data_IF_803233608165
#
_entry.id   IF_803233608165
#
_cell.length_a   1.000
_cell.length_b   1.000
_cell.length_c   1.000
_cell.angle_alpha   90.00
_cell.angle_beta   90.00
_cell.angle_gamma   90.00
#
_symmetry.space_group_name_H-M   'P 1'
#
loop_
_entity.id
_entity.type
_entity.pdbx_description
1 polymer ?
#
# COMPACT_ATOMS: atom_id res chain seq x y z
N UNK A 1 5.20 -8.04 9.90
CA UNK A 1 3.36 -8.45 10.38
C UNK A 1 2.92 -6.88 11.18
N UNK A 2 1.95 -6.28 10.37
CA UNK A 2 1.48 -5.46 11.72
C UNK A 2 1.23 -5.96 12.88
N UNK A 3 0.87 -4.65 14.13
CA UNK A 3 1.01 -4.55 15.40
C UNK A 3 -0.01 -5.18 15.72
N UNK A 4 -1.38 -5.24 15.40
CA UNK A 4 -2.14 -5.79 15.96
C UNK A 4 -2.16 -7.35 16.06
N UNK A 5 -2.47 -7.76 14.62
CA UNK A 5 -1.85 -8.99 14.84
C UNK A 5 -0.60 -9.87 15.11
N UNK A 6 0.21 -8.97 15.39
CA UNK A 6 1.24 -9.27 16.38
C UNK A 6 0.63 -9.45 17.88
N UNK A 7 0.33 -8.27 18.26
CA UNK A 7 -0.53 -8.32 19.80
C UNK A 7 -1.36 -9.62 20.25
N UNK A 8 -2.22 -10.02 18.69
CA UNK A 8 -2.78 -11.23 18.68
C UNK A 8 -2.41 -12.29 18.86
N UNK A 9 -1.19 -12.59 17.78
CA UNK A 9 -0.18 -13.65 18.03
C UNK A 9 0.39 -13.89 19.26
N UNK A 10 1.38 -12.91 20.03
CA UNK A 10 1.53 -13.30 21.31
C UNK A 10 0.70 -13.23 22.29
N UNK A 11 -0.53 -13.07 22.32
CA UNK A 11 -1.58 -13.31 23.39
C UNK A 11 -2.32 -14.61 23.15
N UNK A 12 -2.62 -15.57 21.85
CA UNK A 12 -2.85 -16.58 21.56
C UNK A 12 -1.69 -17.90 22.22
N UNK A 13 -0.35 -17.19 21.67
CA UNK A 13 1.05 -18.01 22.23
C UNK A 13 0.89 -17.95 23.81
N UNK A 14 1.02 -17.06 24.48
CA UNK A 14 0.80 -17.27 26.19
C UNK A 14 0.05 -17.66 26.78
N UNK A 15 -1.35 -17.67 26.05
CA UNK A 15 -2.58 -18.01 26.28
C UNK A 15 -2.45 -19.98 26.18
N UNK A 16 -1.85 -20.27 25.11
CA UNK A 16 -1.02 -21.54 24.91
C UNK A 16 0.12 -22.42 26.06
N UNK A 17 0.22 -21.09 26.81
CA UNK A 17 1.53 -21.53 27.62
C UNK A 17 2.73 -21.03 27.31
N UNK A 18 3.20 -20.65 26.45
CA UNK A 18 4.42 -20.25 25.68
C UNK A 18 4.74 -18.90 26.82
N UNK A 19 6.36 -18.42 27.46
CA UNK A 19 6.68 -17.32 28.09
C UNK A 19 6.45 -16.08 27.19
N UNK A 20 5.76 -14.73 27.73
CA UNK A 20 5.86 -13.83 27.00
C UNK A 20 6.73 -13.10 26.52
N UNK A 21 7.91 -12.94 27.14
CA UNK A 21 9.21 -12.45 26.55
C UNK A 21 9.74 -13.44 24.95
N UNK A 22 9.75 -14.71 25.15
CA UNK A 22 9.80 -15.13 24.00
C UNK A 22 9.00 -15.26 23.01
N UNK A 23 7.88 -15.03 23.49
CA UNK A 23 6.71 -15.13 22.48
C UNK A 23 6.77 -13.34 21.93
N UNK A 24 7.18 -12.34 22.11
CA UNK A 24 7.00 -11.37 21.97
C UNK A 24 8.55 -11.28 20.57
N UNK A 25 9.91 -11.95 21.86
CA UNK A 25 10.47 -11.70 20.58
C UNK A 25 10.72 -12.35 19.40
N UNK A 26 9.80 -13.86 19.48
CA UNK A 26 9.68 -15.05 18.39
C UNK A 26 8.87 -14.07 17.11
N UNK A 27 7.64 -13.16 17.38
CA UNK A 27 7.05 -11.96 17.04
C UNK A 27 8.00 -11.27 16.22
N UNK A 28 9.08 -10.62 16.63
CA UNK A 28 9.53 -9.28 16.57
C UNK A 28 10.65 -9.95 15.34
N UNK A 29 10.96 -11.28 15.41
CA UNK A 29 11.93 -11.79 14.51
C UNK A 29 11.02 -12.10 12.77
N UNK A 30 9.57 -11.86 13.14
CA UNK A 30 8.83 -11.70 11.79
C UNK A 30 8.96 -10.57 10.68
N UNK A 31 10.01 -10.28 9.98
CA UNK A 31 10.25 -9.25 9.75
C UNK A 31 9.21 -9.38 8.23
N UNK A 32 8.71 -10.27 7.16
CA UNK A 32 8.25 -10.72 6.13
C UNK A 32 7.12 -11.83 6.60
N UNK A 33 5.34 -11.45 6.29
CA UNK A 33 4.70 -12.34 6.23
C UNK A 33 4.18 -12.31 4.49
N UNK A 34 4.98 -13.61 3.57
CA UNK A 34 4.99 -14.06 2.33
C UNK A 34 3.70 -13.50 1.73
N UNK A 35 4.15 -12.83 0.82
CA UNK A 35 2.53 -12.19 -0.18
C UNK A 35 2.26 -10.43 -0.17
N UNK A 36 2.47 -10.10 1.26
CA UNK A 36 2.04 -8.60 1.55
C UNK A 36 2.99 -7.62 0.66
N UNK A 37 3.46 -7.76 0.55
CA UNK A 37 4.65 -6.77 -0.76
C UNK A 37 5.51 -7.48 -1.54
N UNK A 38 5.82 -6.78 -2.99
CA UNK A 38 6.79 -7.02 -3.87
C UNK A 38 7.30 -5.93 -4.21
N UNK A 39 9.13 -6.39 -4.32
CA UNK A 39 9.68 -4.89 -4.81
C UNK A 39 10.08 -5.66 -6.43
N UNK A 40 9.38 -5.02 -7.69
CA UNK A 40 9.73 -4.74 -8.89
C UNK A 40 10.78 -3.69 -9.27
N UNK A 41 11.77 -3.86 -10.74
CA UNK A 41 12.58 -2.70 -11.20
C UNK A 41 11.43 -2.38 -12.62
N UNK A 42 11.48 -1.10 -12.32
CA UNK A 42 10.48 -0.35 -13.89
C UNK A 42 11.45 0.85 -14.08
N UNK A 43 12.43 0.62 -15.30
CA UNK A 43 13.53 1.45 -15.75
C UNK A 43 14.25 1.52 -14.04
N UNK A 44 14.49 3.23 -14.47
CA UNK A 44 15.09 3.37 -13.48
C UNK A 44 14.55 3.37 -11.87
N UNK A 45 13.40 2.38 -11.70
CA UNK A 45 12.71 2.76 -10.22
C UNK A 45 12.92 1.55 -9.72
N UNK A 46 12.78 1.55 -8.35
CA UNK A 46 12.99 -0.15 -7.71
C UNK A 46 11.25 0.50 -6.41
N UNK A 47 10.27 -0.26 -7.38
CA UNK A 47 8.81 -0.29 -6.81
C UNK A 47 8.35 -1.11 -6.03
N UNK A 48 8.38 -1.15 -4.50
CA UNK A 48 7.47 -1.69 -3.59
C UNK A 48 6.15 -1.72 -3.13
N UNK A 49 5.74 -2.63 -3.75
CA UNK A 49 4.23 -2.75 -3.90
C UNK A 49 3.05 -3.29 -2.95
N UNK A 50 2.51 -2.86 -2.59
CA UNK A 50 1.67 -3.21 -0.85
C UNK A 50 0.19 -3.15 -1.44
N UNK A 51 -0.34 -4.42 -1.15
CA UNK A 51 -1.78 -4.87 -1.69
C UNK A 51 -2.37 -4.59 -0.52
N UNK A 52 -3.69 -3.80 -0.77
CA UNK A 52 -4.66 -3.21 0.34
C UNK A 52 -5.80 -3.48 0.04
N UNK A 53 -6.90 -4.33 0.39
CA UNK A 53 -8.18 -4.85 0.22
C UNK A 53 -9.62 -4.27 0.93
N UNK A 54 -9.57 -3.79 2.21
CA UNK A 54 -10.00 -2.81 3.18
C UNK A 54 -10.18 -2.41 3.58
N UNK A 55 -10.83 -1.54 4.31
CA UNK A 55 -10.85 -0.05 4.85
C UNK A 55 -8.99 -0.22 5.82
N UNK A 56 -9.30 -1.63 6.90
CA UNK A 56 -8.26 -1.56 7.51
C UNK A 56 -7.16 -1.72 7.58
N UNK A 57 -6.90 -2.79 6.05
CA UNK A 57 -5.70 -2.97 5.11
C UNK A 57 -4.82 -1.94 4.60
N UNK A 58 -5.84 -0.50 3.91
CA UNK A 58 -5.60 0.22 3.50
C UNK A 58 -5.04 1.04 4.73
N UNK A 59 -5.57 1.49 6.18
CA UNK A 59 -4.96 2.22 6.80
C UNK A 59 -3.28 1.25 7.36
N UNK A 60 -3.20 -0.06 7.58
CA UNK A 60 -1.92 -1.10 7.47
C UNK A 60 -1.06 -0.43 6.08
N UNK A 61 -1.47 -0.30 5.67
CA UNK A 61 -0.56 -0.90 4.37
C UNK A 61 0.08 1.16 3.78
N UNK A 62 -0.77 2.18 4.32
CA UNK A 62 -0.56 3.82 4.08
C UNK A 62 0.62 3.59 5.59
N UNK A 63 -0.12 2.97 6.73
CA UNK A 63 1.35 2.95 8.12
C UNK A 63 2.86 2.28 7.67
N UNK A 64 2.94 1.51 6.36
CA UNK A 64 4.12 0.85 6.32
C UNK A 64 4.51 1.64 4.90
N UNK A 65 4.09 3.01 4.46
CA UNK A 65 5.05 3.31 3.37
C UNK A 65 6.12 4.37 4.09
N UNK A 66 6.90 4.12 3.47
CA UNK A 66 8.68 5.04 3.83
C UNK A 66 7.98 5.98 2.55
N UNK A 67 7.93 7.47 3.85
CA UNK A 67 7.69 8.51 3.43
C UNK A 67 8.91 9.07 2.94
N UNK A 68 10.16 8.56 2.96
CA UNK A 68 11.35 8.73 2.44
C UNK A 68 12.05 8.30 1.26
N UNK A 69 11.08 7.58 0.83
CA UNK A 69 10.78 7.17 -0.80
C UNK A 69 10.79 8.16 -1.83
N UNK A 70 11.17 8.12 -2.83
CA UNK A 70 11.61 9.22 -3.97
C UNK A 70 10.49 9.60 -4.59
N UNK A 71 8.89 8.65 -4.27
CA UNK A 71 7.71 8.56 -4.83
C UNK A 71 7.00 7.68 -4.36
N UNK A 72 5.29 8.44 -3.98
CA UNK A 72 4.30 7.16 -3.21
C UNK A 72 3.28 7.32 -4.68
N UNK A 73 3.08 6.27 -5.14
CA UNK A 73 1.68 6.07 -6.04
C UNK A 73 1.08 5.17 -5.31
N UNK A 74 -0.31 5.82 -5.20
CA UNK A 74 -1.65 5.37 -4.92
C UNK A 74 -2.72 4.66 -6.01
N UNK A 75 -2.76 3.64 -5.97
CA UNK A 75 -3.22 3.06 -7.41
C UNK A 75 -4.94 2.11 -6.69
N UNK A 76 -5.69 2.89 -7.47
CA UNK A 76 -7.82 2.60 -6.88
C UNK A 76 -8.05 1.85 -8.05
N UNK A 77 -8.57 1.28 -8.15
CA UNK A 77 -9.83 0.22 -9.20
C UNK A 77 -11.22 0.37 -7.99
N UNK A 78 -12.18 0.23 -9.21
CA UNK A 78 -13.79 -0.08 -8.89
C UNK A 78 -14.25 -1.08 -9.26
N UNK A 79 -13.96 -2.26 -9.34
CA UNK A 79 -14.59 -3.35 -9.81
C UNK A 79 -15.42 -4.32 -8.75
N UNK A 80 -15.86 -4.97 -9.23
CA UNK A 80 -16.56 -6.06 -8.17
C UNK A 80 -15.70 -6.46 -7.31
N UNK A 81 -14.07 -7.17 -7.36
CA UNK A 81 -13.83 -7.45 -6.56
C UNK A 81 -13.31 -6.48 -5.86
N UNK A 82 -12.81 -5.53 -5.86
CA UNK A 82 -12.32 -4.12 -5.20
C UNK A 82 -13.20 -3.45 -4.08
N UNK A 83 -14.65 -3.57 -4.69
CA UNK A 83 -15.92 -2.89 -4.09
C UNK A 83 -16.33 -1.70 -5.02
N UNK A 84 -17.30 -2.05 -5.65
CA UNK A 84 -17.48 -0.72 -6.69
C UNK A 84 -17.86 1.09 -6.40
N UNK A 85 -18.71 0.39 -4.88
CA UNK A 85 -18.45 1.76 -3.75
C UNK A 85 -17.33 2.57 -3.56
N UNK A 86 -16.67 3.43 -3.82
CA UNK A 86 -15.38 4.08 -3.19
C UNK A 86 -15.80 5.06 -1.66
N UNK A 87 -17.00 4.65 -1.02
CA UNK A 87 -17.12 5.27 0.01
C UNK A 87 -15.92 5.15 1.40
N UNK A 88 -15.56 3.98 0.88
CA UNK A 88 -14.19 3.58 1.95
C UNK A 88 -13.53 4.40 1.91
N UNK A 89 -13.20 5.35 0.44
CA UNK A 89 -12.03 6.60 0.85
C UNK A 89 -11.95 7.40 1.65
N UNK A 90 -13.35 7.50 2.07
CA UNK A 90 -13.24 8.69 3.03
C UNK A 90 -13.28 7.97 4.75
N UNK A 91 -13.10 6.55 4.79
CA UNK A 91 -12.73 6.05 6.44
C UNK A 91 -11.37 6.49 6.28
N UNK A 92 -10.54 5.99 5.35
CA UNK A 92 -9.08 5.91 4.96
C UNK A 92 -8.58 7.31 5.53
N UNK A 93 -7.76 7.34 6.19
CA UNK A 93 -6.78 8.84 7.15
C UNK A 93 -5.31 8.80 5.87
N UNK A 94 -5.62 10.04 4.54
CA UNK A 94 -4.39 9.74 4.25
C UNK A 94 -3.57 10.86 4.27
N UNK A 95 -3.92 12.10 5.57
CA UNK A 95 -4.00 13.77 6.31
C UNK A 95 -2.33 12.78 6.47
N UNK A 96 -2.13 11.41 6.96
CA UNK A 96 -0.71 11.06 7.60
C UNK A 96 0.20 11.28 6.41
N UNK A 97 0.12 11.90 5.04
CA UNK A 97 1.19 11.50 4.20
C UNK A 97 2.21 13.12 4.07
N UNK A 98 1.25 14.04 4.99
CA UNK A 98 1.75 15.52 5.08
C UNK A 98 2.40 16.03 4.09
N UNK A 99 3.73 16.13 3.91
CA UNK A 99 4.33 16.77 2.55
C UNK A 99 5.04 15.55 1.69
N UNK A 100 4.45 14.67 1.82
CA UNK A 100 4.79 13.41 0.62
C UNK A 100 3.98 13.92 -0.33
N UNK A 101 4.70 13.63 -1.71
CA UNK A 101 3.76 14.13 -2.62
C UNK A 101 3.16 12.76 -2.72
N UNK A 102 2.29 12.86 -3.97
CA UNK A 102 1.23 11.52 -4.06
C UNK A 102 0.81 11.42 -5.61
N UNK A 103 1.04 10.31 -6.38
CA UNK A 103 0.80 9.85 -7.83
C UNK A 103 -0.46 9.46 -7.49
N UNK A 104 -1.95 10.17 -7.68
CA UNK A 104 -2.88 9.23 -7.70
C UNK A 104 -2.47 8.34 -9.08
N UNK A 105 -3.48 7.01 -9.30
CA UNK A 105 -3.65 6.49 -10.56
C UNK A 105 -4.58 5.38 -10.11
N UNK A 106 -4.85 4.61 -11.19
CA UNK A 106 -5.85 3.57 -11.16
C UNK A 106 -6.42 4.23 -11.92
N UNK A 107 -8.02 3.26 -12.24
CA UNK A 107 -9.72 3.30 -13.25
C UNK A 107 -10.00 4.45 -12.42
N UNK A 108 -9.91 4.45 -10.97
CA UNK A 108 -10.71 5.20 -9.97
C UNK A 108 -9.62 6.56 -9.42
N UNK A 109 -8.06 6.60 -10.62
CA UNK A 109 -7.59 7.67 -9.80
C UNK A 109 -8.11 9.01 -9.57
N UNK A 110 -9.35 9.65 -9.99
CA UNK A 110 -9.94 10.69 -10.24
C UNK A 110 -10.16 10.82 -8.72
N UNK A 111 -11.35 9.82 -8.19
CA UNK A 111 -12.10 9.71 -7.44
C UNK A 111 -10.76 10.34 -5.88
N UNK A 112 -10.22 9.23 -6.39
CA UNK A 112 -9.10 8.91 -5.24
C UNK A 112 -8.64 10.78 -5.14
N UNK A 113 -7.89 11.41 -6.45
CA UNK A 113 -7.37 12.75 -6.44
C UNK A 113 -8.14 13.59 -5.81
N UNK A 114 -9.73 13.41 -5.88
CA UNK A 114 -10.81 14.29 -5.00
C UNK A 114 -10.36 13.88 -3.66
N UNK A 115 -10.54 12.85 -3.22
CA UNK A 115 -10.27 12.49 -1.64
C UNK A 115 -9.11 13.19 -1.30
N UNK A 116 -7.55 13.10 -1.79
CA UNK A 116 -6.70 13.27 -1.49
C UNK A 116 -6.23 14.86 -1.66
N UNK A 117 -7.28 15.48 -2.04
CA UNK A 117 -7.41 17.23 -2.14
C UNK A 117 -8.37 17.41 -1.07
N UNK A 118 -9.39 17.03 -0.86
CA UNK A 118 -9.92 17.13 0.71
C UNK A 118 -9.27 16.30 1.94
N UNK A 119 -7.81 15.95 1.72
CA UNK A 119 -6.96 15.36 2.60
C UNK A 119 -6.04 16.56 3.34
N UNK A 120 -5.63 17.65 2.26
CA UNK A 120 -5.04 18.56 1.98
C UNK A 120 -3.40 17.77 1.56
N UNK A 121 -3.62 16.44 1.09
CA UNK A 121 -2.25 15.73 0.38
C UNK A 121 -1.67 16.85 -1.02
N UNK A 122 -0.59 17.05 -1.37
CA UNK A 122 -0.18 17.39 -2.43
C UNK A 122 0.12 16.05 -3.50
N UNK A 123 -0.63 16.16 -4.47
CA UNK A 123 -0.61 15.25 -5.46
C UNK A 123 -0.82 15.51 -7.14
N UNK A 124 -0.21 14.45 -7.87
CA UNK A 124 -0.92 14.53 -9.45
C UNK A 124 -1.80 13.26 -9.52
N UNK A 125 -2.16 13.40 -11.44
CA UNK A 125 -3.27 12.07 -11.49
C UNK A 125 -2.50 11.56 -12.71
N UNK A 126 -2.00 10.12 -12.60
CA UNK A 126 -1.86 9.40 -13.97
C UNK A 126 -2.26 8.15 -13.35
N UNK A 127 -3.50 8.03 -14.39
CA UNK A 127 -4.34 6.75 -14.66
C UNK A 127 -3.16 5.84 -14.93
N UNK A 128 -2.40 5.36 -15.79
CA UNK A 128 -1.54 3.95 -16.09
C UNK A 128 -0.73 3.93 -14.49
N UNK A 129 -0.54 2.96 -14.19
CA UNK A 129 0.09 2.59 -13.09
C UNK A 129 1.30 2.85 -12.92
N UNK A 130 1.72 1.82 -14.23
CA UNK A 130 3.30 2.36 -14.67
C UNK A 130 3.62 3.35 -15.44
N UNK A 131 3.09 4.07 -15.74
CA UNK A 131 3.76 5.64 -16.12
C UNK A 131 3.73 6.61 -14.66
N UNK A 132 2.37 6.55 -14.03
CA UNK A 132 2.37 7.32 -12.51
C UNK A 132 3.66 6.65 -12.15
N UNK A 133 4.63 5.47 -11.77
CA UNK A 133 5.70 5.28 -11.24
C UNK A 133 6.71 5.63 -12.08
N UNK A 134 6.30 5.81 -13.25
CA UNK A 134 7.56 6.10 -14.03
C UNK A 134 7.89 7.83 -13.55
N UNK A 135 6.27 8.57 -13.46
CA UNK A 135 6.46 9.75 -13.45
C UNK A 135 7.54 10.76 -12.33
N UNK A 136 7.47 9.60 -11.23
CA UNK A 136 8.32 9.88 -9.67
C UNK A 136 9.94 9.98 -9.98
N UNK A 137 9.97 11.07 -9.18
CA UNK A 137 11.99 10.79 -9.38
C UNK A 137 12.74 9.46 -9.26
N UNK A 138 14.00 9.44 -10.22
CA UNK A 138 14.59 8.46 -9.98
C UNK A 138 14.98 7.75 -8.89
N UNK A 139 14.68 6.45 -7.95
CA UNK A 139 15.31 5.63 -7.33
C UNK A 139 14.21 4.35 -6.33
N UNK A 140 13.74 4.94 -4.90
CA UNK A 140 12.51 3.93 -4.75
C UNK A 140 11.37 4.46 -5.00
N UNK A 141 10.34 4.01 -4.97
CA UNK A 141 8.59 4.32 -5.52
C UNK A 141 7.92 2.91 -4.34
N UNK A 142 7.32 3.66 -3.50
CA UNK A 142 6.20 2.83 -2.84
C UNK A 142 4.90 2.87 -3.30
N UNK A 143 4.04 1.95 -3.50
CA UNK A 143 2.91 1.44 -4.58
C UNK A 143 2.06 1.23 -3.68
N UNK A 144 1.36 1.80 -3.37
CA UNK A 144 -0.23 1.18 -2.45
C UNK A 144 -1.04 0.59 -3.88
N UNK A 145 -1.86 -0.96 -4.00
CA UNK A 145 -3.22 -0.88 -4.79
C UNK A 145 -4.11 -1.82 -3.91
N UNK A 146 -5.05 -1.71 -4.61
CA UNK A 146 -6.28 -2.14 -4.55
C UNK A 146 -5.66 -3.74 -5.19
N UNK A 147 -6.72 -4.51 -5.24
CA UNK A 147 -6.63 -6.20 -5.92
C UNK A 147 -6.42 -6.40 -7.38
N UNK A 148 -7.71 -5.26 -7.47
CA UNK A 148 -7.68 -5.40 -9.37
C UNK A 148 -6.45 -4.86 -9.82
N UNK A 149 -6.50 -3.13 -9.10
CA UNK A 149 -5.05 -2.55 -9.92
C UNK A 149 -3.42 -2.73 -9.38
N UNK A 150 -3.47 -3.94 -8.50
CA UNK A 150 -2.19 -5.00 -8.10
C UNK A 150 -2.15 -6.13 -9.05
N UNK A 151 -3.35 -6.15 -9.52
CA UNK A 151 -3.48 -7.99 -10.57
C UNK A 151 -2.85 -7.17 -12.07
N UNK A 152 -4.19 -5.98 -12.35
CA UNK A 152 -3.41 -5.04 -13.50
C UNK A 152 -2.01 -4.62 -13.87
N UNK A 153 -1.11 -4.31 -12.74
CA UNK A 153 0.24 -3.78 -12.61
C UNK A 153 0.99 -5.21 -12.79
N UNK A 154 0.83 -6.46 -12.22
CA UNK A 154 1.15 -7.83 -12.18
C UNK A 154 0.99 -8.05 -14.00
N UNK A 155 0.19 -8.20 -15.01
CA UNK A 155 0.24 -7.79 -16.10
C UNK A 155 0.96 -6.76 -17.00
N UNK A 156 0.73 -6.21 -16.74
CA UNK A 156 2.02 -5.11 -17.74
C UNK A 156 2.99 -5.23 -17.30
N UNK A 157 3.58 -5.54 -15.96
CA UNK A 157 5.55 -5.89 -16.02
C UNK A 157 5.54 -7.04 -16.30
N UNK A 158 4.45 -8.25 -16.49
CA UNK A 158 4.85 -9.42 -17.22
C UNK A 158 4.96 -9.41 -18.46
N UNK A 159 3.85 -8.56 -19.41
CA UNK A 159 4.47 -8.23 -20.68
C UNK A 159 5.44 -7.24 -21.04
N UNK A 160 6.47 -6.34 -20.66
CA UNK A 160 7.45 -5.93 -20.38
C UNK A 160 8.73 -6.56 -20.35
N UNK A 161 8.57 -7.55 -19.54
CA UNK A 161 9.86 -8.74 -19.21
C UNK A 161 9.62 -9.83 -20.39
#
# INVERSE_FOLDING_TARGET
MNRGNAAQAVAAAVALGADPAVAVAAVCQVDEVAGRYRTVRIGAHQARILLAKNPAGWQEALAMVDKHADGVVIAVNGRVPDGEDLSWLWDVRFEHFEKTRVVAAGERGTDLAVRLGYAGVEHTLVHDTVAAIASCPPGRVEVVANYTAFLQLQRALARRG
#
